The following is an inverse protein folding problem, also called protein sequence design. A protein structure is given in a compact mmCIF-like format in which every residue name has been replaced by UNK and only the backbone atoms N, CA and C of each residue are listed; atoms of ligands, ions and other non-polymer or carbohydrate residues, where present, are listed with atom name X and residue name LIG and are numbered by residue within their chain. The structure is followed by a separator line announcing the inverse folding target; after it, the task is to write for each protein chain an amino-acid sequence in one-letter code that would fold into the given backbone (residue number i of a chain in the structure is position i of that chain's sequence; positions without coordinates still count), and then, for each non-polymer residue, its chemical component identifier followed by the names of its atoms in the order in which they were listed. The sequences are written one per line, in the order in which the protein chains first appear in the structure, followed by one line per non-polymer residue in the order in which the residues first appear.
data_IF_775040760100
#
_entry.id   IF_775040760100
#
_cell.length_a   1.000
_cell.length_b   1.000
_cell.length_c   1.000
_cell.angle_alpha   90.00
_cell.angle_beta   90.00
_cell.angle_gamma   90.00
#
_symmetry.space_group_name_H-M   'P 1'
#
loop_
_entity.id
_entity.type
_entity.pdbx_description
1 polymer ?
#
# COMPACT_ATOMS: atom_id res chain seq x y z
N UNK A 1 -20.19 -12.60 7.26
CA UNK A 1 -20.21 -13.17 8.73
C UNK A 1 -18.95 -12.19 9.13
N UNK A 2 -19.36 -10.95 9.59
CA UNK A 2 -18.17 -10.04 10.24
C UNK A 2 -17.73 -10.70 11.23
N UNK A 3 -16.74 -11.43 11.78
CA UNK A 3 -15.87 -12.27 12.96
C UNK A 3 -15.00 -11.27 13.56
N UNK A 4 -15.32 -10.61 14.28
CA UNK A 4 -14.54 -9.26 14.85
C UNK A 4 -13.42 -9.96 15.60
N UNK A 5 -12.39 -10.05 14.60
CA UNK A 5 -11.12 -10.39 15.61
C UNK A 5 -10.71 -9.10 16.45
N UNK A 6 -10.49 -10.22 17.57
CA UNK A 6 -9.93 -9.54 18.76
C UNK A 6 -8.33 -8.65 18.78
N UNK A 7 -8.51 -7.96 17.45
CA UNK A 7 -7.36 -6.66 16.97
C UNK A 7 -6.89 -5.73 17.65
N UNK A 8 -6.35 -5.10 18.11
CA UNK A 8 -6.08 -3.78 17.90
C UNK A 8 -6.50 -2.75 17.01
N UNK A 9 -6.78 -2.04 16.33
CA UNK A 9 -7.49 -1.19 15.22
C UNK A 9 -6.22 -0.86 14.56
N UNK A 10 -5.97 -1.26 13.29
CA UNK A 10 -4.75 -1.22 12.80
C UNK A 10 -4.73 0.39 12.13
N UNK A 11 -3.69 0.54 12.06
CA UNK A 11 -4.18 2.33 11.17
C UNK A 11 -3.64 1.76 9.71
N UNK A 12 -4.32 2.61 8.28
CA UNK A 12 -3.55 2.42 7.30
C UNK A 12 -2.10 2.14 6.97
N UNK A 13 -1.60 2.67 7.51
CA UNK A 13 -0.20 2.20 7.48
C UNK A 13 0.18 0.87 7.51
N UNK A 14 0.01 0.52 9.10
CA UNK A 14 -0.05 -0.82 9.60
C UNK A 14 -0.56 -1.76 8.41
N UNK A 15 -2.08 -1.63 7.76
CA UNK A 15 -2.44 -2.11 6.28
C UNK A 15 -2.01 -2.38 5.40
N UNK A 16 -1.39 -1.34 4.94
CA UNK A 16 -0.37 -1.00 3.66
C UNK A 16 0.78 -2.28 3.59
N UNK A 17 1.24 -2.41 5.47
CA UNK A 17 2.36 -3.01 5.57
C UNK A 17 2.10 -4.32 5.62
N UNK A 18 0.98 -5.00 6.13
CA UNK A 18 0.28 -6.05 6.01
C UNK A 18 0.09 -6.66 4.46
N UNK A 19 -0.83 -6.09 3.73
CA UNK A 19 -0.94 -6.03 2.17
C UNK A 19 0.53 -6.31 2.08
N UNK A 20 1.63 -5.40 1.70
CA UNK A 20 2.92 -5.99 1.23
C UNK A 20 3.79 -7.23 1.49
N UNK A 21 3.58 -7.48 3.03
CA UNK A 21 4.17 -8.16 3.54
C UNK A 21 3.75 -9.26 4.44
N UNK A 22 2.17 -9.20 4.39
CA UNK A 22 1.81 -10.56 4.86
C UNK A 22 2.01 -11.73 4.21
N UNK A 23 1.89 -12.45 4.85
CA UNK A 23 2.27 -13.92 4.23
C UNK A 23 0.88 -15.05 5.15
N UNK A 24 1.29 -16.18 5.18
CA UNK A 24 0.04 -17.27 5.79
C UNK A 24 -0.09 -17.15 6.90
N UNK A 25 1.14 -16.83 7.61
CA UNK A 25 1.27 -17.35 8.96
C UNK A 25 1.82 -16.04 9.54
N UNK A 26 2.12 -16.35 11.30
CA UNK A 26 2.86 -14.93 11.63
C UNK A 26 3.91 -15.00 11.73
N UNK A 27 4.54 -15.76 11.56
CA UNK A 27 5.86 -16.16 11.53
C UNK A 27 7.14 -15.66 10.22
N UNK A 28 6.33 -16.02 9.36
CA UNK A 28 6.17 -15.28 7.95
C UNK A 28 6.24 -14.08 7.65
N UNK A 29 5.13 -13.95 8.44
CA UNK A 29 4.71 -12.09 8.45
C UNK A 29 6.06 -11.31 8.90
N UNK A 30 6.23 -11.72 10.48
CA UNK A 30 6.90 -10.98 11.15
C UNK A 30 8.37 -11.10 10.84
N UNK A 31 8.95 -12.40 10.48
CA UNK A 31 10.16 -11.92 9.53
C UNK A 31 10.24 -10.85 8.25
N UNK A 32 9.30 -11.34 7.68
CA UNK A 32 9.25 -10.08 6.62
C UNK A 32 9.58 -8.50 6.89
N UNK A 33 8.51 -8.50 7.88
CA UNK A 33 8.52 -6.84 8.47
C UNK A 33 9.48 -6.81 8.57
N UNK A 34 10.18 -7.86 9.57
CA UNK A 34 11.62 -7.19 10.21
C UNK A 34 12.86 -6.85 9.49
N UNK A 35 12.72 -8.05 8.00
CA UNK A 35 13.71 -7.72 7.31
C UNK A 35 12.80 -6.29 6.56
N UNK A 36 11.99 -5.89 6.27
CA UNK A 36 11.89 -4.50 5.77
C UNK A 36 12.33 -3.29 6.60
N UNK A 37 12.08 -3.55 8.20
CA UNK A 37 12.29 -2.63 8.81
C UNK A 37 13.96 -2.16 9.06
N UNK A 38 14.59 -3.44 8.94
CA UNK A 38 16.57 -3.50 8.62
C UNK A 38 16.76 -2.46 7.32
N UNK A 39 16.01 -2.81 6.21
CA UNK A 39 16.21 -2.18 4.92
C UNK A 39 15.61 -0.75 4.59
N UNK A 40 14.97 -0.30 5.91
CA UNK A 40 14.43 1.42 6.28
C UNK A 40 15.34 2.06 6.40
N UNK A 41 15.70 3.05 5.65
CA UNK A 41 16.78 4.02 6.33
C UNK A 41 15.83 5.47 7.00
N UNK A 42 14.05 5.72 7.27
CA UNK A 42 13.49 6.24 8.03
C UNK A 42 12.91 5.58 9.59
N UNK A 43 14.03 6.19 10.61
CA UNK A 43 13.64 5.63 11.71
C UNK A 43 12.13 5.53 12.05
N UNK A 44 11.29 6.78 11.62
CA UNK A 44 9.67 6.30 12.21
C UNK A 44 9.06 4.78 11.44
N UNK A 45 9.54 5.03 10.14
CA UNK A 45 9.18 4.03 9.59
C UNK A 45 9.41 2.55 10.14
N UNK A 46 10.70 2.47 10.46
CA UNK A 46 11.61 1.03 10.89
C UNK A 46 10.59 0.67 12.17
N UNK A 47 10.21 1.76 12.87
CA UNK A 47 9.76 1.46 14.37
C UNK A 47 8.21 0.94 13.87
N UNK A 48 7.61 1.76 13.36
CA UNK A 48 5.99 1.02 12.29
C UNK A 48 5.99 -0.38 12.43
N UNK A 49 7.08 -0.82 11.61
CA UNK A 49 7.15 -2.24 11.14
C UNK A 49 7.73 -2.94 12.29
N UNK A 50 8.62 -2.51 13.05
CA UNK A 50 9.12 -3.48 14.16
C UNK A 50 8.14 -3.88 15.13
N UNK A 51 6.90 -2.76 15.58
CA UNK A 51 6.10 -2.96 16.38
C UNK A 51 4.98 -3.74 15.82
N UNK A 52 4.55 -3.87 14.38
CA UNK A 52 3.59 -4.24 14.25
C UNK A 52 4.05 -5.71 13.85
N UNK A 53 5.62 -5.78 13.93
CA UNK A 53 6.11 -7.42 13.66
C UNK A 53 5.69 -7.74 15.35
N UNK A 54 5.84 -7.11 16.27
CA UNK A 54 5.19 -7.35 17.82
C UNK A 54 4.31 -7.28 17.78
N UNK A 55 3.52 -6.91 17.77
CA UNK A 55 1.92 -6.65 17.62
C UNK A 55 1.16 -8.09 17.13
N UNK A 56 2.00 -8.66 16.04
CA UNK A 56 1.24 -10.03 15.19
C UNK A 56 1.50 -11.04 16.06
N UNK A 57 2.77 -11.18 16.48
CA UNK A 57 3.90 -12.55 17.39
C UNK A 57 2.56 -12.38 18.35
N UNK A 58 2.65 -11.29 19.17
CA UNK A 58 1.55 -11.11 20.64
C UNK A 58 0.03 -11.83 20.41
N UNK A 59 -0.27 -11.40 18.97
CA UNK A 59 -1.51 -11.38 18.86
C UNK A 59 -2.35 -13.24 19.56
N UNK A 60 -3.35 -13.34 19.95
CA UNK A 60 -3.85 -14.77 19.90
C UNK A 60 -4.73 -15.35 19.45
N UNK A 61 -4.49 -15.16 17.79
CA UNK A 61 -5.42 -15.42 16.87
C UNK A 61 -4.40 -16.91 16.40
N UNK A 62 -5.23 -17.86 15.54
CA UNK A 62 -4.51 -18.95 15.17
C UNK A 62 -3.76 -18.84 13.57
N UNK A 63 -3.14 -19.61 13.17
CA UNK A 63 -2.69 -18.99 11.75
C UNK A 63 -3.97 -19.12 10.86
N UNK A 64 -4.74 -19.69 11.29
CA UNK A 64 -6.15 -19.95 10.37
C UNK A 64 -6.73 -18.22 10.32
N UNK A 65 -6.77 -18.03 11.64
CA UNK A 65 -7.52 -16.43 11.48
C UNK A 65 -6.64 -15.17 11.07
N UNK A 66 -5.13 -15.68 11.38
CA UNK A 66 -4.16 -14.76 10.98
C UNK A 66 -4.50 -15.08 9.34
N UNK A 67 -4.46 -16.00 8.37
CA UNK A 67 -4.33 -16.46 6.95
C UNK A 67 -5.69 -15.40 6.43
N UNK A 68 -6.77 -15.66 6.89
CA UNK A 68 -8.04 -15.16 6.82
C UNK A 68 -8.00 -12.97 7.16
N UNK A 69 -7.69 -13.00 7.78
CA UNK A 69 -7.73 -11.48 8.01
C UNK A 69 -6.24 -10.88 6.65
N UNK A 70 -4.68 -11.59 6.67
CA UNK A 70 -4.31 -10.70 5.68
C UNK A 70 -5.05 -11.15 4.10
N UNK A 71 -5.70 -11.70 3.80
CA UNK A 71 -6.96 -11.94 2.94
C UNK A 71 -7.64 -10.68 2.66
N UNK A 72 -8.45 -10.58 4.05
CA UNK A 72 -9.15 -9.46 4.06
C UNK A 72 -8.70 -7.92 4.12
N UNK A 73 -7.56 -7.90 4.31
CA UNK A 73 -6.50 -6.82 4.07
C UNK A 73 -6.38 -6.42 2.65
N UNK A 74 -5.81 -7.55 2.14
CA UNK A 74 -5.88 -7.21 0.48
C UNK A 74 -6.38 -7.19 -0.17
N UNK A 75 -7.83 -8.06 -0.33
CA UNK A 75 -9.08 -7.90 -0.87
C UNK A 75 -9.46 -6.33 -0.25
N UNK A 76 -9.80 -5.54 0.89
CA UNK A 76 -10.14 -4.28 1.23
C UNK A 76 -8.92 -3.11 0.32
N UNK A 77 -8.13 -3.52 0.45
CA UNK A 77 -7.13 -3.02 -0.22
C UNK A 77 -7.22 -2.77 -1.56
N UNK A 78 -7.30 -3.48 -2.78
CA UNK A 78 -7.51 -3.88 -3.82
C UNK A 78 -8.92 -3.32 -3.99
N UNK A 79 -10.11 -3.31 -3.50
CA UNK A 79 -11.34 -2.97 -3.76
C UNK A 79 -11.33 -0.94 -3.68
N UNK A 80 -10.25 -0.76 -2.44
CA UNK A 80 -9.73 0.51 -2.44
C UNK A 80 -9.54 1.50 -3.48
N UNK A 81 -8.65 0.60 -4.11
CA UNK A 81 -8.25 1.10 -5.43
C UNK A 81 -9.18 1.35 -6.41
N UNK A 82 -9.34 -0.33 -6.88
CA UNK A 82 -10.23 0.02 -7.63
C UNK A 82 -11.82 0.67 -7.63
N UNK A 83 -12.50 1.04 -6.16
CA UNK A 83 -13.36 1.58 -6.16
C UNK A 83 -12.66 3.56 -6.15
N UNK A 84 -11.22 3.78 -6.41
CA UNK A 84 -10.75 4.99 -6.72
C UNK A 84 -11.03 5.42 -7.99
N UNK A 85 -11.09 4.37 -8.87
CA UNK A 85 -11.18 4.34 -10.27
C UNK A 85 -12.01 4.74 -10.94
N UNK A 86 -13.32 4.21 -10.58
CA UNK A 86 -14.56 4.48 -10.54
C UNK A 86 -14.92 6.12 -9.97
N UNK A 87 -14.40 6.42 -8.90
CA UNK A 87 -14.74 7.78 -8.54
C UNK A 87 -13.92 8.85 -9.47
N UNK A 88 -12.93 8.22 -9.74
CA UNK A 88 -11.64 9.08 -10.47
C UNK A 88 -12.38 9.75 -11.99
N UNK A 89 -12.96 8.52 -12.57
CA UNK A 89 -13.86 8.67 -13.70
C UNK A 89 -15.56 9.11 -13.69
N UNK A 90 -15.57 9.40 -12.55
CA UNK A 90 -16.71 10.37 -12.27
C UNK A 90 -16.58 11.55 -12.40
N UNK A 91 -14.99 12.00 -11.13
CA UNK A 91 -15.22 13.17 -11.59
C UNK A 91 -14.12 14.16 -12.83
N UNK A 92 -13.63 13.12 -13.59
CA UNK A 92 -12.56 13.63 -14.35
C UNK A 92 -13.30 13.36 -15.72
N UNK A 93 -14.32 12.61 -16.03
CA UNK A 93 -15.30 12.38 -17.03
C UNK A 93 -14.45 11.58 -18.34
N UNK A 94 -12.79 11.13 -17.68
CA UNK A 94 -12.14 9.79 -18.40
C UNK A 94 -12.32 9.06 -17.95
N UNK A 95 -11.88 7.95 -19.04
CA UNK A 95 -12.24 6.86 -18.92
C UNK A 95 -11.17 5.97 -18.09
N UNK A 96 -11.22 5.12 -17.88
CA UNK A 96 -10.02 4.10 -16.93
C UNK A 96 -8.82 3.50 -17.84
N UNK A 97 -9.26 3.08 -19.56
CA UNK A 97 -8.08 3.60 -20.28
C UNK A 97 -7.63 4.39 -20.70
N UNK A 98 -7.13 5.20 -20.04
CA UNK A 98 -6.72 7.09 -20.28
C UNK A 98 -5.50 6.70 -19.66
N UNK A 99 -4.40 6.86 -20.15
CA UNK A 99 -3.35 7.18 -19.55
C UNK A 99 -3.12 7.98 -18.09
N UNK A 100 -4.06 9.15 -18.24
CA UNK A 100 -4.21 10.20 -16.91
C UNK A 100 -4.47 9.10 -15.69
N UNK A 101 -5.52 8.03 -15.26
CA UNK A 101 -6.05 7.22 -14.79
C UNK A 101 -4.79 6.04 -14.14
N UNK A 102 -4.21 5.44 -15.11
CA UNK A 102 -2.87 4.46 -14.56
C UNK A 102 -1.71 5.97 -13.72
N UNK A 103 -1.35 6.93 -14.72
CA UNK A 103 -0.63 7.89 -13.96
C UNK A 103 -1.23 8.25 -12.64
N UNK A 104 -2.45 8.32 -12.25
CA UNK A 104 -3.13 8.84 -10.81
C UNK A 104 -2.91 7.80 -10.13
N UNK A 105 -3.21 6.55 -10.74
CA UNK A 105 -3.13 4.97 -9.89
C UNK A 105 -1.66 4.99 -9.54
N UNK A 106 -0.62 5.02 -10.41
CA UNK A 106 1.08 5.09 -9.50
C UNK A 106 1.29 5.85 -8.48
N UNK A 107 0.82 7.14 -8.93
CA UNK A 107 1.08 8.08 -8.12
C UNK A 107 0.23 7.13 -6.40
N UNK A 108 -1.11 7.35 -6.26
CA UNK A 108 -1.30 6.55 -5.30
C UNK A 108 -0.62 5.24 -4.47
N UNK A 109 -0.30 4.70 -5.62
CA UNK A 109 0.53 3.51 -5.39
C UNK A 109 1.55 3.76 -4.32
N UNK A 110 2.58 4.98 -5.14
CA UNK A 110 4.11 5.11 -4.97
C UNK A 110 3.64 6.47 -3.65
N UNK A 111 2.30 6.67 -3.11
CA UNK A 111 2.29 7.52 -1.92
C UNK A 111 2.22 6.40 -0.62
N UNK A 112 1.52 5.50 -1.26
CA UNK A 112 1.12 4.55 0.14
C UNK A 112 2.34 3.41 0.40
N UNK A 113 2.89 3.30 -0.54
CA UNK A 113 4.14 2.12 -0.34
C UNK A 113 5.45 2.55 -0.83
N UNK A 114 5.42 4.51 -1.52
CA UNK A 114 7.02 4.55 -1.71
C UNK A 114 7.96 5.04 -0.30
N UNK A 115 8.88 4.42 -0.13
CA UNK A 115 10.31 5.31 1.28
C UNK A 115 11.07 6.35 0.41
N UNK A 116 12.07 7.19 1.47
CA UNK A 116 13.01 7.61 0.48
C UNK A 116 13.81 7.29 0.09
N UNK A 117 14.42 5.39 0.07
CA UNK A 117 14.99 5.09 -0.20
C UNK A 117 14.59 4.37 -1.71
N UNK A 118 14.87 4.23 -2.54
CA UNK A 118 14.23 4.26 -3.96
C UNK A 118 14.72 2.52 -3.85
N UNK A 119 15.58 2.40 -3.47
CA UNK A 119 15.99 0.46 -3.49
C UNK A 119 14.67 -0.20 -2.58
N UNK A 120 14.06 0.50 -1.44
CA UNK A 120 13.45 0.11 -0.59
C UNK A 120 11.90 0.21 -1.46
N UNK A 121 12.06 1.41 -1.88
CA UNK A 121 10.59 1.08 -2.65
C UNK A 121 10.28 0.09 -3.91
N UNK A 122 11.44 0.10 -4.72
CA UNK A 122 11.08 -1.51 -5.61
C UNK A 122 10.95 -2.55 -4.74
N UNK A 123 11.99 -2.67 -3.56
CA UNK A 123 11.35 -4.42 -2.81
C UNK A 123 9.85 -4.63 -2.66
N UNK A 124 9.58 -2.50 -2.01
CA UNK A 124 7.89 -3.16 -1.60
C UNK A 124 6.76 -3.22 -2.86
N UNK A 125 7.09 -2.60 -3.62
CA UNK A 125 6.44 -2.82 -4.65
C UNK A 125 6.68 -4.05 -5.43
N UNK A 126 7.44 -4.83 -5.71
CA UNK A 126 7.80 -6.22 -6.30
C UNK A 126 6.43 -7.05 -4.99
N UNK A 127 7.23 -6.79 -4.05
CA UNK A 127 5.90 -7.45 -2.80
C UNK A 127 4.75 -7.15 -3.27
N UNK A 128 3.91 -5.82 -3.18
CA UNK A 128 2.66 -5.87 -3.51
C UNK A 128 2.70 -6.49 -4.93
N UNK A 129 3.26 -6.33 -5.84
CA UNK A 129 2.56 -6.71 -7.06
C UNK A 129 2.48 -8.16 -7.17
N UNK A 130 2.91 -8.98 -6.31
CA UNK A 130 3.26 -10.53 -6.14
C UNK A 130 1.85 -10.70 -5.47
N UNK A 131 1.65 -10.20 -4.39
CA UNK A 131 0.15 -10.06 -3.92
C UNK A 131 -0.83 -9.66 -4.88
N UNK A 132 -1.16 -8.73 -5.53
CA UNK A 132 -2.04 -8.43 -5.96
C UNK A 132 -2.59 -9.54 -7.07
N UNK A 133 -4.32 -9.78 -7.32
CA UNK A 133 -4.39 -10.38 -7.53
C UNK A 133 -5.28 -10.08 -8.88
N UNK A 134 -5.66 -8.59 -8.95
CA UNK A 134 -6.17 -7.87 -9.83
C UNK A 134 -5.18 -7.93 -11.21
N UNK A 135 -5.56 -8.43 -12.20
CA UNK A 135 -4.64 -8.33 -13.54
C UNK A 135 -3.96 -6.96 -14.24
N UNK A 136 -5.21 -5.79 -13.88
CA UNK A 136 -4.73 -4.40 -14.26
C UNK A 136 -3.76 -4.03 -13.28
N UNK A 137 -4.56 -3.98 -11.92
CA UNK A 137 -3.41 -2.87 -11.19
C UNK A 137 -2.32 -3.79 -10.97
N UNK A 138 -2.01 -5.19 -10.83
CA UNK A 138 -0.69 -5.89 -11.22
C UNK A 138 0.25 -5.14 -12.38
N UNK A 139 -0.75 -4.87 -13.38
CA UNK A 139 0.13 -4.30 -14.52
C UNK A 139 0.56 -3.44 -14.63
N UNK A 140 -0.25 -1.91 -13.68
CA UNK A 140 0.07 -0.65 -13.11
C UNK A 140 1.08 -0.84 -11.74
N UNK A 141 1.29 -1.82 -10.73
CA UNK A 141 2.42 -1.96 -10.53
C UNK A 141 3.57 -2.19 -10.98
N UNK A 142 3.49 -2.81 -11.60
CA UNK A 142 4.26 -3.55 -12.48
C UNK A 142 5.14 -2.45 -13.33
N UNK A 143 4.81 -2.03 -13.75
CA UNK A 143 5.26 -0.43 -15.02
C UNK A 143 6.17 0.40 -14.05
N UNK A 144 5.28 0.64 -12.94
CA UNK A 144 5.41 1.33 -11.59
C UNK A 144 7.08 0.79 -11.23
N UNK A 145 7.21 -0.03 -10.74
CA UNK A 145 8.25 -0.86 -9.89
C UNK A 145 9.40 -0.55 -11.34
N UNK A 146 9.20 -0.67 -12.34
CA UNK A 146 9.85 -0.53 -13.33
C UNK A 146 10.53 0.35 -13.78
N UNK A 147 9.66 1.46 -13.67
CA UNK A 147 9.69 3.03 -13.83
C UNK A 147 11.05 3.48 -12.45
N UNK A 148 10.57 3.09 -11.25
CA UNK A 148 11.03 3.57 -10.17
C UNK A 148 12.78 2.75 -9.81
N UNK A 149 12.38 1.56 -10.47
CA UNK A 149 13.83 0.76 -10.48
C UNK A 149 14.68 1.58 -11.58
N UNK A 150 14.74 1.95 -12.93
CA UNK A 150 15.38 3.03 -13.32
C UNK A 150 15.24 3.74 -12.94
N UNK A 151 14.81 4.43 -12.37
CA UNK A 151 15.52 5.99 -11.33
C UNK A 151 16.65 6.10 -10.55
N UNK A 152 16.37 4.61 -9.76
CA UNK A 152 17.35 3.79 -8.67
C UNK A 152 19.24 3.99 -9.84
N UNK A 153 18.98 3.47 -10.55
CA UNK A 153 20.05 3.47 -11.36
C UNK A 153 21.00 4.65 -11.68
N UNK A 154 19.64 5.65 -12.19
CA UNK A 154 20.64 6.36 -13.31
C UNK A 154 20.27 8.27 -12.33
N UNK A 155 19.12 8.19 -11.50
CA UNK A 155 18.42 9.76 -11.59
C UNK A 155 18.09 9.77 -9.91
N UNK A 156 18.76 9.60 -8.64
CA UNK A 156 18.13 9.64 -7.58
C UNK A 156 17.58 10.53 -7.24
N UNK A 157 17.77 11.76 -7.42
CA UNK A 157 16.67 13.21 -7.52
C UNK A 157 15.49 13.58 -8.05
N UNK A 158 15.72 12.22 -9.38
CA UNK A 158 14.03 12.23 -9.93
C UNK A 158 13.22 11.52 -8.82
N UNK A 159 13.50 10.27 -8.89
CA UNK A 159 12.68 9.79 -7.66
C UNK A 159 12.29 10.46 -6.57
N UNK A 160 13.57 11.25 -5.91
CA UNK A 160 12.53 12.16 -5.15
C UNK A 160 11.50 13.06 -5.07
N UNK A 161 11.57 13.40 -6.04
CA UNK A 161 10.79 14.69 -7.14
C UNK A 161 9.06 13.85 -7.21
N UNK A 162 9.57 12.57 -7.84
CA UNK A 162 8.22 11.78 -8.12
C UNK A 162 7.00 11.14 -6.97
N UNK A 163 8.26 11.25 -5.82
CA UNK A 163 7.65 10.98 -4.67
C UNK A 163 7.16 11.80 -3.92
N UNK A 164 7.51 13.05 -3.90
CA UNK A 164 7.22 14.32 -3.67
C UNK A 164 5.68 14.56 -4.22
N UNK A 165 5.62 14.42 -5.75
CA UNK A 165 4.66 14.82 -6.72
C UNK A 165 3.26 13.87 -6.26
N UNK A 166 3.87 12.15 -5.95
CA UNK A 166 3.12 11.32 -5.26
C UNK A 166 2.10 11.37 -4.17
N UNK A 167 3.17 12.08 -3.63
CA UNK A 167 2.45 12.51 -1.66
C UNK A 167 1.54 13.82 -2.16
N UNK A 168 2.01 14.66 -3.09
CA UNK A 168 0.62 15.96 -2.95
C UNK A 168 -0.62 15.21 -3.99
N UNK A 169 -0.36 14.53 -4.71
CA UNK A 169 -1.73 14.03 -5.23
C UNK A 169 -2.39 13.31 -4.49
N UNK A 170 -1.67 12.18 -3.59
CA UNK A 170 -2.50 11.96 -2.71
C UNK A 170 -3.34 13.07 -1.92
N UNK A 171 -2.59 13.82 -1.03
CA UNK A 171 -3.21 14.66 -0.33
C UNK A 171 -4.15 15.75 -0.58
N UNK A 172 -3.76 16.13 -1.92
CA UNK A 172 -5.11 16.84 -2.42
C UNK A 172 -6.02 15.64 -2.93
N UNK A 173 -6.13 14.54 -3.31
CA UNK A 173 -7.39 13.69 -3.60
C UNK A 173 -7.83 13.42 -2.07
N UNK A 174 -6.98 13.56 -1.10
CA UNK A 174 -8.04 13.50 0.55
C UNK A 174 -9.14 14.36 0.40
N UNK A 175 -8.36 15.40 0.52
CA UNK A 175 -9.39 17.01 1.11
C UNK A 175 -10.49 16.95 -0.19
N UNK A 176 -10.11 16.61 -1.46
CA UNK A 176 -11.37 16.70 -2.01
C UNK A 176 -12.06 15.23 -1.70
N UNK A 177 -11.98 14.34 -1.25
CA UNK A 177 -13.25 13.15 -1.14
C UNK A 177 -13.61 13.65 0.16
N UNK A 178 -12.91 14.30 0.83
CA UNK A 178 -13.19 14.82 2.39
C UNK A 178 -14.50 15.74 2.47
N UNK A 179 -14.28 16.85 1.76
CA UNK A 179 -15.08 17.82 1.42
C UNK A 179 -16.28 17.12 0.72
N UNK A 180 -16.34 16.35 -0.23
CA UNK A 180 -17.20 15.64 -0.70
C UNK A 180 -18.49 14.02 0.31
N UNK A 181 -17.80 14.23 1.46
CA UNK A 181 -18.01 13.44 2.42
C UNK A 181 -18.13 11.60 1.86
N UNK A 182 -17.50 11.69 1.11
CA UNK A 182 -17.06 10.07 0.96
C UNK A 182 -16.45 9.16 1.65
N UNK A 183 -15.78 9.91 2.76
CA UNK A 183 -15.39 9.26 3.91
C UNK A 183 -15.79 9.41 5.46
N UNK A 184 -16.90 9.88 5.43
CA UNK A 184 -17.81 9.91 6.64
C UNK A 184 -17.98 7.97 6.92
N UNK A 185 -17.21 7.67 7.47
CA UNK A 185 -17.13 6.39 8.19
C UNK A 185 -18.54 6.73 9.13
N UNK A 186 -19.42 6.00 8.84
CA UNK A 186 -20.74 5.95 10.03
C UNK A 186 -20.36 4.47 10.65
N UNK A 187 -19.92 5.59 11.92
CA UNK A 187 -19.88 4.78 13.33
C UNK A 187 -21.10 3.88 13.72
#
# INVERSE_FOLDING_TARGET
MNRNFNLPRLTETQKNALFAFGEKDKIGTGTNLIIAACMCEGELTKAILMNLADLIESVGITDEEFEQLIYQIRLETEENIIGMEKHYQEMTGKRSADRSWRDFAQKKILAAFGNESCGNTVLRLNYVEHVTVDPDLKQIIHDLTSQVATMNVFKSEKYQDFLTEARKVDELWRIKTDDLGYFTVKH
#
